data_IF_913205716025
#
_entry.id   IF_913205716025
#
_cell.length_a   1.000
_cell.length_b   1.000
_cell.length_c   1.000
_cell.angle_alpha   90.00
_cell.angle_beta   90.00
_cell.angle_gamma   90.00
#
_symmetry.space_group_name_H-M   'P 1'
#
loop_
_entity.id
_entity.type
_entity.pdbx_description
1 polymer ?
#
# COMPACT_ATOMS: atom_id res chain seq x y z
N UNK A 1 -2.75 -4.76 13.36
CA UNK A 1 -2.19 -5.02 12.29
C UNK A 1 -0.51 -4.79 11.68
N UNK A 2 0.11 -5.43 11.18
CA UNK A 2 1.33 -5.10 10.80
C UNK A 2 1.00 -4.80 9.28
N UNK A 3 1.07 -3.67 8.54
CA UNK A 3 0.72 -3.74 7.18
C UNK A 3 2.43 -3.21 6.30
N UNK A 4 2.34 -3.90 5.42
CA UNK A 4 3.60 -3.05 4.32
C UNK A 4 2.48 -2.33 3.26
N UNK A 5 3.48 -0.89 3.32
CA UNK A 5 3.03 -0.39 2.03
C UNK A 5 4.00 0.08 1.18
N UNK A 6 4.20 -0.30 -0.28
CA UNK A 6 4.87 -0.19 -1.16
C UNK A 6 4.37 1.26 -2.38
N UNK A 7 5.44 1.95 -2.47
CA UNK A 7 4.96 2.78 -3.94
C UNK A 7 5.31 4.62 -3.26
N UNK A 8 5.30 5.20 -4.06
CA UNK A 8 5.39 6.90 -4.20
C UNK A 8 4.21 7.73 -4.11
N UNK A 9 3.13 6.96 -4.80
CA UNK A 9 1.73 7.91 -5.22
C UNK A 9 1.02 8.51 -4.24
N UNK A 10 0.42 9.45 -4.12
CA UNK A 10 -0.46 10.04 -3.50
C UNK A 10 -1.19 9.55 -2.47
N UNK A 11 -1.74 8.31 -3.28
CA UNK A 11 -2.33 7.02 -2.69
C UNK A 11 -1.92 6.57 -1.44
N UNK A 12 -0.46 6.12 -2.28
CA UNK A 12 0.01 5.36 -0.93
C UNK A 12 0.32 6.00 0.46
N UNK A 13 0.67 7.33 -0.13
CA UNK A 13 0.46 8.49 1.36
C UNK A 13 -0.48 8.16 2.11
N UNK A 14 -1.65 8.67 1.70
CA UNK A 14 -2.90 8.41 1.92
C UNK A 14 -3.28 7.75 2.85
N UNK A 15 -3.04 6.46 2.35
CA UNK A 15 -3.00 4.88 2.57
C UNK A 15 -2.70 4.61 4.33
N UNK A 16 -1.36 4.61 4.24
CA UNK A 16 0.09 4.70 4.92
C UNK A 16 -0.51 5.85 6.41
N UNK A 17 -1.18 6.99 5.92
CA UNK A 17 -1.37 7.99 6.96
C UNK A 17 -2.51 7.18 7.79
N UNK A 18 -3.60 7.02 7.30
CA UNK A 18 -4.92 6.74 7.79
C UNK A 18 -5.22 5.61 8.42
N UNK A 19 -4.00 4.19 7.98
CA UNK A 19 -3.66 2.66 8.32
C UNK A 19 -3.48 3.21 9.34
N UNK A 20 -2.25 4.11 9.34
CA UNK A 20 -1.32 4.32 10.86
C UNK A 20 -2.69 5.09 11.99
N UNK A 21 -3.15 6.11 11.52
CA UNK A 21 -4.11 6.70 12.97
C UNK A 21 -5.32 5.72 13.09
N UNK A 22 -5.47 4.69 11.93
CA UNK A 22 -6.54 3.52 12.54
C UNK A 22 -5.85 2.60 13.38
N UNK A 23 -4.52 3.11 14.09
CA UNK A 23 -3.41 2.05 15.63
C UNK A 23 -2.85 1.26 14.46
N UNK A 24 -2.64 0.83 13.30
CA UNK A 24 -2.19 -0.22 12.64
C UNK A 24 -0.46 0.38 12.47
N UNK A 25 0.38 -1.48 12.88
CA UNK A 25 2.00 -0.75 12.59
C UNK A 25 1.73 -0.85 10.80
N UNK A 26 2.96 0.26 10.56
CA UNK A 26 2.93 0.73 9.00
C UNK A 26 4.24 0.91 8.51
N UNK A 27 4.39 0.10 8.15
CA UNK A 27 5.84 0.16 7.32
C UNK A 27 6.05 0.30 5.71
N UNK A 28 6.31 1.44 5.33
CA UNK A 28 6.07 1.97 3.99
C UNK A 28 7.66 2.19 3.16
N UNK A 29 7.64 1.65 2.30
CA UNK A 29 8.42 0.98 1.48
C UNK A 29 8.92 2.20 0.50
N UNK A 30 9.98 2.79 0.37
CA UNK A 30 10.45 3.80 -0.84
C UNK A 30 11.18 2.50 -2.16
N UNK A 31 10.73 2.54 -3.00
CA UNK A 31 11.34 1.83 -3.80
C UNK A 31 12.17 2.18 -4.81
N UNK A 32 12.60 3.75 -4.70
CA UNK A 32 13.03 4.61 -5.91
C UNK A 32 14.80 4.49 -5.06
N UNK A 33 14.99 4.58 -3.48
CA UNK A 33 16.28 4.62 -3.16
C UNK A 33 16.55 5.43 -1.63
N UNK A 34 15.18 6.47 -1.63
CA UNK A 34 15.20 7.05 -0.04
C UNK A 34 13.80 7.37 0.01
N UNK A 35 13.15 6.93 1.11
CA UNK A 35 11.56 7.51 1.66
C UNK A 35 12.09 8.76 2.14
N UNK A 36 12.05 9.99 1.51
CA UNK A 36 11.98 11.54 1.65
C UNK A 36 10.55 11.76 2.13
N UNK A 37 10.15 11.80 3.07
CA UNK A 37 8.71 12.42 3.68
C UNK A 37 8.45 14.07 2.92
N UNK A 38 9.58 14.61 2.11
CA UNK A 38 9.40 16.07 2.58
C UNK A 38 9.40 16.13 0.60
N UNK A 39 9.60 15.39 -0.20
CA UNK A 39 9.22 15.47 -1.54
C UNK A 39 7.70 15.22 -2.12
N UNK A 40 6.88 14.33 -1.76
CA UNK A 40 5.69 13.73 -2.07
C UNK A 40 4.35 14.34 -2.06
N UNK A 41 4.32 15.22 -1.12
CA UNK A 41 3.35 15.26 -0.64
C UNK A 41 2.87 16.68 -0.49
N UNK A 42 3.82 17.94 -1.20
CA UNK A 42 4.10 19.27 -1.20
C UNK A 42 2.47 20.07 -1.27
N UNK A 43 1.91 19.37 -2.19
CA UNK A 43 0.30 19.56 -3.15
C UNK A 43 -0.73 19.11 -2.10
N UNK A 44 -0.54 18.53 -0.59
CA UNK A 44 -1.36 17.86 0.12
C UNK A 44 -0.87 18.54 1.40
N UNK A 45 -0.82 19.22 2.20
CA UNK A 45 -0.68 19.75 3.80
C UNK A 45 -1.23 18.56 4.69
N UNK A 46 -2.80 18.59 4.45
CA UNK A 46 -3.07 17.64 5.13
C UNK A 46 -2.24 16.29 5.17
N UNK A 47 -2.01 15.68 4.46
CA UNK A 47 -1.76 14.15 4.07
C UNK A 47 0.07 14.56 4.85
N UNK A 48 0.51 15.10 4.56
CA UNK A 48 2.00 15.48 5.06
C UNK A 48 1.85 15.22 6.18
N UNK A 49 0.86 16.54 7.11
CA UNK A 49 0.75 16.65 8.41
C UNK A 49 0.27 15.40 9.29
N UNK A 50 -0.30 14.76 8.98
CA UNK A 50 -0.96 13.63 9.41
C UNK A 50 0.13 12.15 9.32
N UNK A 51 1.09 12.54 8.28
CA UNK A 51 1.98 11.23 8.21
C UNK A 51 3.25 11.60 9.45
N UNK A 52 3.74 12.94 9.32
CA UNK A 52 4.56 13.26 10.38
C UNK A 52 3.98 12.55 11.63
N UNK A 53 3.10 13.12 12.55
CA UNK A 53 2.11 13.04 13.55
C UNK A 53 1.98 11.37 13.56
N UNK A 54 1.93 10.60 12.61
CA UNK A 54 2.03 8.91 12.80
C UNK A 54 3.35 8.58 12.74
N UNK A 55 4.43 8.91 12.39
CA UNK A 55 5.65 8.64 11.86
C UNK A 55 6.19 8.79 13.63
N UNK A 56 6.07 10.57 14.24
CA UNK A 56 6.05 10.84 15.42
C UNK A 56 5.82 10.01 16.54
N UNK A 57 4.40 9.07 16.30
CA UNK A 57 4.05 8.38 17.36
C UNK A 57 4.48 6.97 16.89
N UNK A 58 5.18 6.30 16.48
CA UNK A 58 5.80 5.22 16.01
C UNK A 58 4.80 4.25 15.27
N UNK A 59 3.39 4.64 14.97
CA UNK A 59 3.00 3.59 13.99
C UNK A 59 2.86 3.61 12.70
N UNK A 60 4.12 4.38 12.26
CA UNK A 60 4.77 4.89 10.92
C UNK A 60 5.84 4.69 10.69
N UNK A 61 6.69 3.46 10.16
CA UNK A 61 8.01 3.84 10.18
C UNK A 61 8.43 3.59 8.61
N UNK A 62 8.98 4.66 8.14
CA UNK A 62 9.77 4.42 6.61
C UNK A 62 11.01 3.29 6.87
N UNK A 63 11.57 2.59 6.02
CA UNK A 63 11.87 1.59 5.38
C UNK A 63 12.14 0.80 4.47
N UNK A 64 13.54 0.45 4.39
CA UNK A 64 13.78 -0.50 3.00
C UNK A 64 13.26 -1.90 2.87
N UNK A 65 12.94 -2.59 1.88
CA UNK A 65 12.36 -3.83 1.69
C UNK A 65 12.86 -4.85 2.34
N UNK A 66 14.28 -4.82 2.93
CA UNK A 66 14.80 -5.80 3.47
C UNK A 66 14.78 -5.18 5.23
N UNK A 67 14.04 -4.38 5.87
CA UNK A 67 13.72 -4.36 6.97
C UNK A 67 12.38 -4.55 7.64
N UNK A 68 11.84 -4.89 6.39
CA UNK A 68 10.12 -4.76 6.58
C UNK A 68 10.46 -6.19 7.07
N UNK A 69 9.39 -6.49 8.48
CA UNK A 69 9.06 -7.65 9.47
C UNK A 69 8.49 -8.90 8.82
N UNK A 70 8.57 -9.66 9.38
CA UNK A 70 7.88 -10.94 8.56
C UNK A 70 6.62 -11.06 8.64
N UNK A 71 6.66 -10.65 9.91
CA UNK A 71 4.90 -10.87 10.12
C UNK A 71 4.14 -10.17 9.93
N UNK A 72 4.21 -9.36 8.63
CA UNK A 72 3.06 -9.03 8.08
C UNK A 72 1.68 -9.09 7.85
N UNK A 73 0.97 -8.76 8.24
CA UNK A 73 -0.40 -9.14 7.53
C UNK A 73 -0.75 -8.72 6.76
N UNK A 74 -0.58 -8.12 5.79
CA UNK A 74 -1.30 -7.17 4.21
C UNK A 74 0.04 -6.65 3.98
N UNK A 75 0.06 -6.81 2.49
CA UNK A 75 0.29 -6.03 1.58
C UNK A 75 -0.06 -5.04 1.01
N UNK A 76 0.29 -3.40 1.01
CA UNK A 76 -0.01 -2.78 0.06
C UNK A 76 0.51 -2.13 -0.99
N UNK A 77 0.27 -2.15 -2.24
CA UNK A 77 1.13 -1.74 -3.41
C UNK A 77 -0.10 -0.44 -4.05
N UNK A 78 0.69 0.29 -4.26
CA UNK A 78 0.21 1.09 -4.79
C UNK A 78 1.29 2.23 -5.82
N UNK A 79 1.85 1.87 -7.08
CA UNK A 79 2.50 2.12 -7.83
C UNK A 79 1.64 2.94 -9.01
N UNK A 80 3.20 3.98 -9.11
CA UNK A 80 3.40 4.67 -10.32
C UNK A 80 3.37 3.42 -12.06
N UNK A 81 2.80 4.10 -13.29
CA UNK A 81 3.53 2.97 -14.08
C UNK A 81 5.09 2.70 -13.90
N UNK A 82 5.83 3.62 -14.06
CA UNK A 82 7.25 3.75 -13.55
C UNK A 82 8.12 2.72 -12.64
N UNK A 83 7.27 2.49 -11.52
CA UNK A 83 7.47 1.79 -10.57
C UNK A 83 7.43 0.07 -10.63
N UNK A 84 6.41 -0.06 -11.71
CA UNK A 84 5.77 -1.19 -11.97
C UNK A 84 7.04 -2.43 -11.83
N UNK A 85 8.05 -2.49 -12.41
CA UNK A 85 9.35 -3.34 -12.93
C UNK A 85 9.76 -3.60 -11.29
N UNK A 86 10.08 -2.67 -10.28
CA UNK A 86 10.17 -2.44 -8.78
C UNK A 86 9.32 -3.19 -8.19
N UNK A 87 8.13 -3.03 -8.36
CA UNK A 87 7.09 -4.26 -7.93
C UNK A 87 7.24 -4.98 -7.93
N UNK A 88 7.31 -5.66 -9.64
CA UNK A 88 7.15 -7.13 -9.61
C UNK A 88 8.44 -7.64 -9.24
N UNK A 89 9.32 -6.82 -9.43
CA UNK A 89 11.07 -7.24 -8.44
C UNK A 89 10.74 -7.83 -7.07
N UNK A 90 10.03 -6.86 -6.31
CA UNK A 90 9.67 -6.75 -4.82
C UNK A 90 8.56 -8.37 -4.30
N UNK A 91 7.61 -8.57 -5.28
CA UNK A 91 7.17 -9.65 -5.55
C UNK A 91 8.06 -10.86 -5.74
N UNK A 92 8.34 -11.09 -6.45
CA UNK A 92 9.66 -12.01 -6.74
C UNK A 92 10.20 -12.47 -5.36
N UNK A 93 11.20 -11.31 -4.86
CA UNK A 93 11.77 -11.55 -3.43
C UNK A 93 10.42 -12.06 -2.43
N UNK A 94 9.56 -11.59 -2.12
CA UNK A 94 8.18 -11.60 -1.00
C UNK A 94 8.20 -13.54 -1.58
N UNK A 95 8.33 -13.67 -2.62
CA UNK A 95 7.56 -15.14 -2.91
C UNK A 95 9.33 -16.12 -1.90
N UNK A 96 10.28 -15.05 -1.86
CA UNK A 96 11.28 -16.49 -1.42
C UNK A 96 11.77 -16.39 -0.39
N UNK A 97 10.72 -15.25 0.56
CA UNK A 97 10.52 -15.24 1.75
C UNK A 97 10.20 -16.31 2.78
N UNK A 98 10.75 -16.41 3.98
CA UNK A 98 10.31 -17.53 4.64
C UNK A 98 8.85 -17.19 5.37
N UNK A 99 8.06 -16.63 4.91
CA UNK A 99 6.69 -16.49 4.78
C UNK A 99 5.41 -16.56 4.79
N UNK A 100 4.48 -17.14 5.35
CA UNK A 100 3.35 -18.01 6.10
C UNK A 100 2.42 -17.17 4.79
N UNK A 101 1.93 -18.18 3.56
CA UNK A 101 1.37 -17.66 2.69
C UNK A 101 -0.17 -18.25 2.72
N UNK A 102 -1.42 -18.26 2.47
CA UNK A 102 -1.39 -17.07 1.74
C UNK A 102 -1.42 -15.92 2.51
N UNK A 103 -1.67 -14.21 2.30
CA UNK A 103 -1.62 -12.88 3.04
C UNK A 103 -1.94 -12.28 2.20
N UNK A 104 -3.22 -10.92 2.73
CA UNK A 104 -3.99 -10.03 1.94
C UNK A 104 -3.27 -8.73 1.21
N UNK A 105 -2.96 -9.08 -0.05
CA UNK A 105 -2.24 -8.58 -0.95
C UNK A 105 -3.55 -7.44 -1.57
N UNK A 106 -3.18 -6.61 -1.74
CA UNK A 106 -3.90 -4.81 -2.30
C UNK A 106 -3.28 -4.32 -2.91
N UNK A 107 -3.90 -4.62 -4.08
CA UNK A 107 -3.43 -3.63 -5.32
C UNK A 107 -3.75 -1.95 -5.27
N UNK A 108 -3.04 -1.03 -5.04
CA UNK A 108 -3.90 0.02 -5.43
C UNK A 108 -3.29 0.66 -6.55
N UNK A 109 -2.57 0.00 -7.35
CA UNK A 109 -1.63 0.76 -8.66
C UNK A 109 -1.97 1.36 -9.31
N UNK A 110 -1.85 2.33 -10.54
CA UNK A 110 -2.38 2.76 -11.68
C UNK A 110 -1.77 1.99 -12.89
N UNK A 111 -1.80 0.90 -12.66
CA UNK A 111 -1.22 0.15 -13.92
C UNK A 111 -1.94 -0.22 -14.93
N UNK A 112 -1.89 -0.20 -16.32
CA UNK A 112 -2.87 -0.57 -17.17
C UNK A 112 -3.21 -1.99 -17.32
N UNK A 113 -4.09 -2.00 -18.31
CA UNK A 113 -4.58 -3.12 -18.02
C UNK A 113 -4.29 -4.50 -18.08
N UNK A 114 -4.64 -5.18 -17.20
CA UNK A 114 -3.67 -6.83 -16.22
C UNK A 114 -2.72 -6.16 -15.55
N UNK A 115 -2.71 -5.21 -14.82
CA UNK A 115 -1.62 -4.90 -13.91
C UNK A 115 -1.57 -5.90 -12.97
N UNK A 116 -3.27 -6.46 -11.97
CA UNK A 116 -3.08 -6.93 -10.85
C UNK A 116 -2.77 -7.98 -11.34
N UNK A 117 -3.05 -8.87 -12.82
CA UNK A 117 -3.16 -9.88 -12.79
C UNK A 117 -1.56 -10.50 -12.89
N UNK A 118 -0.48 -9.43 -13.18
CA UNK A 118 0.94 -9.95 -13.81
C UNK A 118 1.20 -10.34 -12.10
N UNK A 119 0.80 -9.52 -11.37
CA UNK A 119 0.89 -9.48 -9.80
C UNK A 119 0.37 -10.61 -9.14
N UNK A 120 -0.22 -11.12 -9.53
CA UNK A 120 -1.35 -12.59 -9.47
C UNK A 120 -0.66 -13.88 -9.77
N UNK A 121 0.07 -13.46 -11.07
CA UNK A 121 0.95 -14.79 -11.51
C UNK A 121 1.92 -14.63 -10.67
N UNK A 122 2.90 -14.08 -10.01
CA UNK A 122 3.36 -14.43 -9.04
C UNK A 122 3.59 -14.95 -8.25
N UNK A 123 2.59 -14.25 -7.40
CA UNK A 123 1.74 -14.74 -5.59
C UNK A 123 0.72 -15.43 -5.53
N UNK A 124 0.56 -15.94 -6.72
CA UNK A 124 -0.87 -17.00 -6.83
C UNK A 124 -1.44 -17.65 -5.59
N UNK A 125 -1.18 -17.99 -4.72
CA UNK A 125 -1.40 -18.48 -2.88
C UNK A 125 -2.03 -17.28 -2.74
N UNK A 126 -2.12 -16.17 -2.38
CA UNK A 126 -2.17 -15.16 -1.86
C UNK A 126 -3.50 -14.56 -2.51
N UNK A 127 -4.37 -13.71 -1.63
CA UNK A 127 -5.49 -13.00 -1.28
C UNK A 127 -5.45 -11.70 -2.03
N UNK A 128 -5.82 -11.43 -3.15
CA UNK A 128 -5.71 -10.43 -4.28
C UNK A 128 -7.31 -9.25 -3.62
N UNK A 129 -6.85 -8.15 -3.70
CA UNK A 129 -7.77 -7.26 -3.70
C UNK A 129 -7.29 -5.99 -4.80
N UNK A 130 -8.16 -5.57 -5.39
CA UNK A 130 -8.04 -4.10 -6.11
C UNK A 130 -8.66 -3.38 -5.53
N UNK A 131 -8.20 -1.99 -4.94
CA UNK A 131 -8.64 -0.87 -4.73
C UNK A 131 -8.24 0.19 -6.06
N UNK A 132 -9.20 1.01 -6.65
CA UNK A 132 -8.87 1.84 -7.70
C UNK A 132 -8.24 3.10 -6.70
N UNK A 133 -7.47 4.07 -7.01
CA UNK A 133 -7.08 5.39 -6.94
C UNK A 133 -8.46 6.51 -7.14
N UNK A 134 -8.93 7.12 -5.92
CA UNK A 134 -10.35 7.58 -6.40
C UNK A 134 -9.97 8.78 -5.68
N UNK A 135 -8.96 8.96 -5.44
CA UNK A 135 -8.70 10.61 -4.40
C UNK A 135 -8.56 11.86 -5.31
N UNK A 136 -8.96 13.01 -4.52
CA UNK A 136 -8.49 13.79 -5.00
C UNK A 136 -7.46 14.93 -4.60
N UNK A 137 -6.79 15.50 -5.36
CA UNK A 137 -5.55 16.70 -5.20
C UNK A 137 -5.90 17.80 -4.08
N UNK A 138 -5.14 17.66 -3.12
CA UNK A 138 -5.38 19.24 -2.02
C UNK A 138 -6.75 18.77 -1.26
N UNK A 139 -7.40 17.25 -1.23
CA UNK A 139 -8.35 17.27 -0.86
C UNK A 139 -8.31 15.45 0.08
N UNK A 140 -7.44 14.92 -0.43
CA UNK A 140 -6.96 13.41 -0.46
C UNK A 140 -7.41 12.83 0.42
N UNK A 141 -7.34 13.30 1.99
CA UNK A 141 -7.63 12.41 2.85
C UNK A 141 -9.32 12.45 2.92
N UNK A 142 -10.24 13.93 2.73
CA UNK A 142 -11.69 13.39 3.25
C UNK A 142 -12.34 12.55 2.03
N UNK A 143 -11.33 12.75 0.67
CA UNK A 143 -11.60 11.54 -0.67
C UNK A 143 -12.11 9.99 0.09
N UNK A 144 -11.40 9.78 1.10
CA UNK A 144 -11.44 8.56 1.17
C UNK A 144 -12.76 8.35 2.78
N UNK A 145 -11.96 9.23 3.66
CA UNK A 145 -12.74 9.06 4.49
C UNK A 145 -14.69 9.62 4.94
N UNK A 146 -14.69 9.95 3.70
CA UNK A 146 -16.03 10.70 3.57
C UNK A 146 -16.94 10.24 2.44
N UNK A 147 -16.13 9.39 2.00
CA UNK A 147 -16.94 8.14 0.68
C UNK A 147 -17.58 7.27 1.39
N UNK A 148 -19.05 7.77 0.55
CA UNK A 148 -20.21 6.82 1.09
C UNK A 148 -19.81 5.61 0.43
N UNK A 149 -19.22 5.11 -0.86
CA UNK A 149 -18.86 3.94 -1.47
C UNK A 149 -17.17 3.70 -1.76
N UNK A 150 -16.98 2.21 -1.56
CA UNK A 150 -16.04 2.36 -1.40
C UNK A 150 -15.92 1.02 -2.99
N UNK A 151 -15.38 1.52 -4.17
CA UNK A 151 -15.62 0.18 -5.15
C UNK A 151 -14.00 -0.55 -4.98
N UNK A 152 -14.97 -1.96 -4.89
CA UNK A 152 -13.50 -2.70 -4.25
C UNK A 152 -13.43 -4.25 -5.52
N UNK A 153 -11.87 -4.96 -6.29
CA UNK A 153 -12.23 -5.52 -6.64
C UNK A 153 -11.72 -7.07 -5.80
N UNK A 154 -12.20 -7.95 -6.23
CA UNK A 154 -11.11 -9.68 -5.27
C UNK A 154 -11.14 -10.43 -6.14
N UNK A 155 -10.21 -11.63 -6.21
CA UNK A 155 -9.84 -12.39 -6.90
C UNK A 155 -10.66 -13.46 -6.57
N UNK A 156 -11.29 -14.14 -5.30
CA UNK A 156 -12.31 -14.78 -4.85
C UNK A 156 -13.12 -14.50 -3.53
N UNK A 157 -13.72 -15.19 -3.75
CA UNK A 157 -14.86 -15.09 -2.38
C UNK A 157 -14.01 -15.05 -0.86
N UNK A 158 -13.16 -15.72 -0.56
CA UNK A 158 -12.25 -16.13 0.96
C UNK A 158 -11.82 -13.94 0.94
N UNK A 159 -11.10 -13.58 -0.90
CA UNK A 159 -10.60 -12.28 -0.21
C UNK A 159 -11.63 -11.27 0.23
N UNK A 160 -13.04 -11.51 -0.58
CA UNK A 160 -13.88 -10.84 -0.50
C UNK A 160 -14.30 -10.81 1.17
N UNK A 161 -14.51 -11.80 1.76
CA UNK A 161 -14.33 -12.35 3.07
C UNK A 161 -13.83 -11.54 4.23
N UNK A 162 -12.53 -11.37 3.62
CA UNK A 162 -11.24 -10.28 4.65
C UNK A 162 -11.30 -9.28 4.30
N UNK A 163 -12.63 -8.57 3.54
CA UNK A 163 -12.61 -6.84 3.74
C UNK A 163 -13.98 -6.64 4.60
N UNK A 164 -14.57 -7.53 5.49
CA UNK A 164 -15.32 -7.24 6.33
C UNK A 164 -15.22 -7.53 8.02
#
# INVERSE_FOLDING_TARGET
MNIAVFGQTLYAGVMAALLAECGHQVYWCDLLKKPSSEQVYAQDEAVQQLLNKQHAKGFLQYCKFEAIPLDIDVYLFSLSPTEESQGLEILRELKQRPIIHPKLMINASTLGLHGTEKFQQILSEDYWIYLPDVIQEGNALRSLTEASQLIVGYSNETAKTLLK
#
